data_IF_443361996966
#
_entry.id   IF_443361996966
#
_cell.length_a   1.000
_cell.length_b   1.000
_cell.length_c   1.000
_cell.angle_alpha   90.00
_cell.angle_beta   90.00
_cell.angle_gamma   90.00
#
_symmetry.space_group_name_H-M   'P 1'
#
loop_
_entity.id
_entity.type
_entity.pdbx_description
1 polymer ?
#
# COMPACT_ATOMS: atom_id res chain seq x y z
N UNK A 1 -4.14 -3.20 -20.16
CA UNK A 1 -3.89 -2.57 -19.72
C UNK A 1 -4.38 -2.55 -17.89
N UNK A 2 -3.73 -3.34 -17.28
CA UNK A 2 -4.61 -3.70 -15.62
C UNK A 2 -4.11 -2.73 -15.15
N UNK A 3 -4.68 -1.53 -14.53
CA UNK A 3 -4.79 -1.00 -14.05
C UNK A 3 -4.63 -1.54 -12.48
N UNK A 4 -3.46 -2.12 -11.90
CA UNK A 4 -3.28 -3.09 -10.22
C UNK A 4 -3.24 -1.31 -9.14
N UNK A 5 -4.95 -1.37 -8.66
CA UNK A 5 -5.52 -0.98 -7.88
C UNK A 5 -4.54 -0.47 -6.66
N UNK A 6 -3.85 -1.54 -6.07
CA UNK A 6 -2.64 -1.34 -4.61
C UNK A 6 -1.45 -0.18 -4.96
N UNK A 7 -1.24 -0.11 -6.26
CA UNK A 7 -0.19 1.04 -6.85
C UNK A 7 -0.69 2.38 -6.71
N UNK A 8 -1.98 2.68 -6.55
CA UNK A 8 -2.57 3.98 -6.80
C UNK A 8 -2.17 4.93 -5.19
N UNK A 9 -3.04 4.02 -4.19
CA UNK A 9 -2.85 4.62 -2.87
C UNK A 9 -1.25 4.70 -2.60
N UNK A 10 -0.23 4.15 -2.91
CA UNK A 10 1.22 3.87 -2.58
C UNK A 10 1.96 5.29 -3.33
N UNK A 11 1.52 5.17 -4.74
CA UNK A 11 2.48 6.48 -4.93
C UNK A 11 1.55 7.66 -4.68
N UNK A 12 0.16 7.88 -4.23
CA UNK A 12 -0.36 8.71 -3.66
C UNK A 12 0.36 9.22 -2.59
N UNK A 13 1.12 7.92 -1.38
CA UNK A 13 1.21 8.19 -0.51
C UNK A 13 2.93 8.82 -0.64
N UNK A 14 3.67 8.07 -1.97
CA UNK A 14 5.35 8.72 -2.28
C UNK A 14 5.15 10.15 -2.56
N UNK A 15 4.25 10.61 -3.28
CA UNK A 15 3.38 12.05 -4.01
C UNK A 15 3.96 13.13 -2.57
N UNK A 16 2.80 12.68 -1.60
CA UNK A 16 2.91 13.24 -0.39
C UNK A 16 3.63 13.63 0.42
N UNK A 17 4.98 12.15 0.75
CA UNK A 17 5.95 12.25 1.35
C UNK A 17 7.32 13.38 0.46
N UNK A 18 7.26 13.23 -0.62
CA UNK A 18 7.93 14.47 -1.33
C UNK A 18 7.06 15.58 -1.16
N UNK A 19 6.03 15.93 -1.30
CA UNK A 19 5.48 17.37 -0.98
C UNK A 19 5.33 17.83 0.29
N UNK A 20 5.56 16.91 1.17
CA UNK A 20 5.89 17.26 2.83
C UNK A 20 7.07 17.37 3.09
N UNK A 21 8.02 16.83 2.24
CA UNK A 21 9.05 16.90 2.92
C UNK A 21 9.56 15.93 3.71
N UNK A 22 8.33 14.71 4.23
CA UNK A 22 8.64 14.57 5.37
C UNK A 22 8.45 12.86 5.55
N UNK A 23 9.36 12.30 6.11
CA UNK A 23 9.24 10.20 5.57
C UNK A 23 8.58 10.21 7.24
N UNK A 24 7.58 10.79 8.00
CA UNK A 24 6.41 9.83 9.30
C UNK A 24 5.30 10.18 8.48
N UNK A 25 4.79 8.84 8.82
CA UNK A 25 3.56 8.63 8.06
C UNK A 25 2.53 9.46 8.77
N UNK A 26 2.71 10.18 10.08
CA UNK A 26 1.68 10.67 10.99
C UNK A 26 1.50 12.68 10.18
N UNK A 27 2.67 12.99 9.49
CA UNK A 27 2.91 14.26 8.91
C UNK A 27 2.23 13.90 7.78
N UNK A 28 2.30 12.88 7.01
CA UNK A 28 0.87 13.27 5.73
C UNK A 28 -0.28 13.57 6.55
N UNK A 29 -1.08 13.52 7.62
CA UNK A 29 -2.55 13.69 7.38
C UNK A 29 -2.60 15.38 7.07
N UNK A 30 -4.30 15.42 6.05
CA UNK A 30 -4.34 16.48 6.01
C UNK A 30 -3.95 17.13 4.72
N UNK A 31 -2.48 16.36 3.97
CA UNK A 31 -2.08 16.18 2.45
C UNK A 31 -2.14 15.30 1.90
N UNK A 32 -3.63 15.11 1.94
CA UNK A 32 -4.71 13.98 0.74
C UNK A 32 -3.64 14.48 -0.56
N UNK A 33 -4.42 13.69 -1.39
CA UNK A 33 -4.72 13.64 -2.64
C UNK A 33 -5.71 14.61 -3.30
N UNK A 34 -5.65 16.05 -3.73
CA UNK A 34 -6.95 16.74 -4.20
C UNK A 34 -8.00 16.04 -4.62
N UNK A 35 -8.11 14.88 -5.00
CA UNK A 35 -9.51 14.19 -5.71
C UNK A 35 -10.02 13.52 -4.14
N UNK A 36 -9.37 13.38 -3.29
CA UNK A 36 -10.12 12.58 -2.51
C UNK A 36 -10.39 13.47 -1.21
N UNK A 37 -11.63 13.04 0.14
CA UNK A 37 -12.05 13.65 0.97
C UNK A 37 -10.81 13.32 1.68
N UNK A 38 -10.36 14.92 2.49
CA UNK A 38 -9.39 14.81 3.94
C UNK A 38 -9.64 13.75 4.96
N UNK A 39 -11.07 13.22 5.29
CA UNK A 39 -11.22 12.55 6.31
C UNK A 39 -10.71 11.11 5.64
N UNK A 40 -11.34 10.64 4.47
CA UNK A 40 -10.86 9.90 3.88
C UNK A 40 -9.75 9.56 3.65
N UNK A 41 -8.97 10.59 3.66
CA UNK A 41 -7.23 10.02 3.88
C UNK A 41 -6.82 10.08 5.16
N UNK A 42 -7.47 10.80 6.36
CA UNK A 42 -6.75 10.48 7.68
C UNK A 42 -7.21 9.82 8.29
N UNK A 43 -8.16 8.64 7.75
CA UNK A 43 -8.52 7.42 7.96
C UNK A 43 -7.99 6.52 7.41
N UNK A 44 -7.24 6.42 6.25
CA UNK A 44 -6.36 5.87 5.72
C UNK A 44 -4.85 5.57 6.36
N UNK A 45 -4.50 7.34 6.84
CA UNK A 45 -3.17 7.28 7.71
C UNK A 45 -3.24 6.83 8.87
N UNK A 46 -4.56 7.00 9.53
CA UNK A 46 -4.63 6.18 10.71
C UNK A 46 -4.48 4.75 10.94
N UNK A 47 -5.14 4.06 10.12
CA UNK A 47 -5.12 3.06 9.48
C UNK A 47 -3.82 2.04 9.38
N UNK A 48 -2.60 3.35 8.42
CA UNK A 48 -1.36 2.90 8.03
C UNK A 48 -0.58 3.03 9.43
N UNK A 49 -0.97 3.71 10.30
CA UNK A 49 -0.59 3.84 11.59
C UNK A 49 -0.38 2.54 12.74
N UNK A 50 -1.86 1.88 12.69
CA UNK A 50 -1.97 0.90 13.25
C UNK A 50 -1.16 -0.19 13.33
N UNK A 51 -0.44 -0.84 14.27
CA UNK A 51 0.60 -1.30 14.82
C UNK A 51 0.56 -2.47 14.30
N UNK A 52 -1.14 -2.79 14.78
CA UNK A 52 -1.47 -4.64 14.52
C UNK A 52 -1.31 -4.75 12.81
N UNK A 53 -1.59 -3.83 11.84
CA UNK A 53 -1.84 -3.94 10.48
C UNK A 53 -0.03 -3.83 10.02
N UNK A 54 0.99 -2.39 10.38
CA UNK A 54 2.04 -2.65 9.88
C UNK A 54 2.69 -4.28 10.34
N UNK A 55 2.80 -4.30 11.41
CA UNK A 55 2.63 -6.00 11.94
C UNK A 55 3.05 -6.85 10.77
N UNK A 56 1.37 -6.88 10.34
CA UNK A 56 0.77 -7.65 9.68
C UNK A 56 1.62 -7.47 8.26
N UNK A 57 1.59 -6.53 7.84
CA UNK A 57 2.32 -6.01 6.22
C UNK A 57 3.79 -6.57 6.34
N UNK A 58 4.63 -6.37 7.17
CA UNK A 58 5.92 -6.43 7.77
C UNK A 58 6.06 -7.94 7.70
N UNK A 59 5.48 -9.26 8.16
CA UNK A 59 5.26 -10.21 8.51
C UNK A 59 4.86 -10.81 6.89
N UNK A 60 3.79 -10.31 6.68
CA UNK A 60 3.62 -10.97 4.61
C UNK A 60 4.78 -10.49 3.69
N UNK A 61 5.18 -9.46 3.85
CA UNK A 61 6.83 -8.79 3.08
C UNK A 61 7.66 -9.89 3.35
N UNK A 62 8.22 -10.56 4.32
CA UNK A 62 9.10 -11.04 4.91
C UNK A 62 8.62 -12.52 4.59
N UNK A 63 7.52 -13.17 4.75
CA UNK A 63 7.15 -13.96 4.37
C UNK A 63 7.30 -14.25 2.35
N UNK A 64 6.70 -12.98 2.08
CA UNK A 64 7.17 -13.09 0.10
C UNK A 64 8.53 -13.27 0.27
N UNK A 65 9.44 -12.19 0.91
CA UNK A 65 11.03 -12.50 0.38
C UNK A 65 11.56 -13.93 0.65
N UNK A 66 11.09 -14.48 2.09
CA UNK A 66 11.85 -15.63 2.38
C UNK A 66 11.36 -16.59 1.20
N UNK A 67 9.70 -16.70 0.48
CA UNK A 67 9.60 -17.72 -0.62
C UNK A 67 10.60 -17.61 -1.70
N UNK A 68 11.25 -18.68 -1.97
CA UNK A 68 12.08 -18.83 -3.20
C UNK A 68 11.36 -18.60 -4.25
N UNK A 69 11.87 -18.00 -5.04
CA UNK A 69 11.40 -17.74 -6.84
C UNK A 69 10.41 -18.30 -7.27
N UNK A 70 10.99 -19.56 -7.26
CA UNK A 70 10.10 -21.20 -7.83
C UNK A 70 8.94 -21.27 -6.48
N UNK A 71 8.51 -20.45 -5.90
CA UNK A 71 7.21 -21.06 -5.39
C UNK A 71 6.94 -20.10 -5.44
N UNK A 72 6.79 -18.72 -5.86
CA UNK A 72 6.05 -17.55 -6.10
C UNK A 72 4.74 -17.95 -7.15
N UNK A 73 3.94 -18.82 -6.61
CA UNK A 73 2.95 -19.01 -7.19
C UNK A 73 2.51 -17.27 -6.88
N UNK A 74 2.08 -17.08 -8.38
CA UNK A 74 1.26 -15.64 -8.73
C UNK A 74 -0.06 -16.31 -8.60
N UNK A 75 -0.74 -16.41 -7.62
CA UNK A 75 -2.43 -16.78 -7.29
C UNK A 75 -3.04 -15.63 -7.97
N UNK A 76 -3.61 -16.10 -9.16
CA UNK A 76 -3.99 -15.58 -10.39
C UNK A 76 -3.92 -15.47 -11.74
N UNK A 77 -3.68 -16.98 -12.08
CA UNK A 77 -4.11 -17.25 -13.29
C UNK A 77 -4.99 -18.71 -13.37
N UNK A 78 -6.33 -18.50 -13.55
CA UNK A 78 -7.10 -20.03 -13.76
C UNK A 78 -7.46 -20.20 -15.27
N UNK A 79 -6.89 -20.60 -15.82
CA UNK A 79 -6.78 -21.58 -17.19
C UNK A 79 -8.14 -21.98 -16.95
N UNK A 80 -8.71 -21.46 -17.76
CA UNK A 80 -10.36 -22.08 -18.55
C UNK A 80 -9.72 -23.17 -19.77
N UNK A 81 -9.33 -24.15 -19.22
CA UNK A 81 -9.60 -25.17 -20.47
C UNK A 81 -10.80 -25.29 -21.68
N UNK A 82 -10.23 -25.76 -22.56
CA UNK A 82 -11.25 -26.47 -23.46
C UNK A 82 -10.70 -27.53 -24.02
#
# INVERSE_FOLDING_TARGET
MHYYYPNILKRARDRVFKETNSTSIANIKGYGPKAMKVDVWNDLVDHWLDSKLQNKFVASQKNKAAMPADKLHIAGSISFGT
#
